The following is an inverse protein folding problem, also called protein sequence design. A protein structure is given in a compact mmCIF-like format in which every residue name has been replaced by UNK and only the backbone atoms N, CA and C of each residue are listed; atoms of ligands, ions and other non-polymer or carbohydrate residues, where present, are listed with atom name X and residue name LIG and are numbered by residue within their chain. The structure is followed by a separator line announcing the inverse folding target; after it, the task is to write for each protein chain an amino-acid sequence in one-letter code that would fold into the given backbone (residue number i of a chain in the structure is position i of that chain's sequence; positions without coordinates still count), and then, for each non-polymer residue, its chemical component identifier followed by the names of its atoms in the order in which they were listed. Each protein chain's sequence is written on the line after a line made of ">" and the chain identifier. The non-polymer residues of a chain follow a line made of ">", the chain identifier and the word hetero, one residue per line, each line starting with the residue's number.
data_IF_096915320454
#
_entry.id   IF_096915320454
#
_cell.length_a   1.000
_cell.length_b   1.000
_cell.length_c   1.000
_cell.angle_alpha   90.00
_cell.angle_beta   90.00
_cell.angle_gamma   90.00
#
_symmetry.space_group_name_H-M   'P 1'
#
loop_
_entity.id
_entity.type
_entity.pdbx_description
1 polymer ?
#
# COMPACT_ATOMS: atom_id res chain seq x y z
N UNK A 1 12.11 52.90 57.54
CA UNK A 1 12.69 52.13 56.81
C UNK A 1 12.71 53.72 55.10
N UNK A 2 12.61 54.57 55.42
CA UNK A 2 12.63 55.54 54.25
C UNK A 2 13.54 56.83 54.62
N UNK A 3 14.02 56.96 55.83
CA UNK A 3 14.79 58.18 55.91
C UNK A 3 15.71 58.93 54.83
N UNK A 4 16.27 57.91 54.08
CA UNK A 4 17.34 58.00 52.87
C UNK A 4 16.49 58.83 51.87
N UNK A 5 14.76 58.69 51.73
CA UNK A 5 14.68 58.96 49.83
C UNK A 5 13.85 60.66 50.38
N UNK A 6 13.78 61.45 51.80
CA UNK A 6 13.81 62.75 51.86
C UNK A 6 14.68 63.79 51.77
N UNK A 7 16.25 62.98 52.00
CA UNK A 7 17.48 64.11 51.20
C UNK A 7 17.95 64.25 50.04
N UNK A 8 16.76 63.74 49.06
CA UNK A 8 16.82 63.63 47.30
C UNK A 8 16.39 65.19 46.99
N UNK A 9 16.57 65.96 46.41
CA UNK A 9 16.16 67.14 45.27
C UNK A 9 15.35 66.27 43.99
N UNK A 10 14.57 66.92 43.96
CA UNK A 10 13.74 66.65 42.52
C UNK A 10 13.77 65.57 41.56
N UNK A 11 15.17 66.59 41.16
CA UNK A 11 16.18 66.34 39.83
C UNK A 11 17.01 65.03 40.04
N UNK A 12 17.49 64.62 41.18
CA UNK A 12 18.05 63.38 41.31
C UNK A 12 16.98 62.41 41.72
N UNK A 13 15.85 62.69 42.14
CA UNK A 13 14.81 61.45 42.20
C UNK A 13 14.37 60.73 40.91
N UNK A 14 14.06 62.14 39.80
CA UNK A 14 13.86 61.62 38.10
C UNK A 14 15.12 61.02 37.96
N UNK A 15 16.25 61.54 37.98
CA UNK A 15 17.13 60.60 37.64
C UNK A 15 17.43 59.21 37.87
N UNK A 16 17.34 59.06 39.34
CA UNK A 16 17.43 57.53 39.72
C UNK A 16 16.52 57.05 39.08
N UNK A 17 14.63 57.47 38.91
CA UNK A 17 13.97 56.61 38.03
C UNK A 17 14.22 56.01 36.95
N UNK A 18 14.97 56.51 35.60
CA UNK A 18 15.47 56.85 34.72
C UNK A 18 16.24 55.67 34.26
N UNK A 19 17.22 55.50 35.30
CA UNK A 19 18.28 54.94 35.56
C UNK A 19 17.59 52.77 35.85
N UNK A 20 16.99 53.23 37.30
CA UNK A 20 15.97 51.99 37.53
C UNK A 20 15.30 51.48 35.92
N UNK A 21 14.74 52.38 35.57
CA UNK A 21 13.76 52.18 34.69
C UNK A 21 14.80 50.90 33.43
N UNK A 22 15.40 51.55 33.15
CA UNK A 22 16.62 51.13 32.33
C UNK A 22 17.07 49.99 32.17
N UNK A 23 17.48 50.11 33.59
CA UNK A 23 18.37 48.61 34.46
C UNK A 23 17.19 47.17 34.23
N UNK A 24 15.77 47.62 34.27
CA UNK A 24 14.85 46.88 35.05
C UNK A 24 14.05 45.96 33.11
N UNK A 25 14.40 47.01 32.18
CA UNK A 25 14.03 46.93 30.59
C UNK A 25 14.76 45.90 30.42
N UNK A 26 16.26 45.49 30.66
CA UNK A 26 16.90 44.73 30.13
C UNK A 26 16.73 43.13 30.50
N UNK A 27 16.59 42.90 31.56
CA UNK A 27 15.82 41.54 32.13
C UNK A 27 15.27 41.11 31.42
N UNK A 28 13.77 41.70 31.32
CA UNK A 28 12.73 41.40 31.17
C UNK A 28 13.02 40.86 29.61
N UNK A 29 13.64 41.65 28.55
CA UNK A 29 14.17 41.11 27.21
C UNK A 29 14.31 39.94 27.16
N UNK A 30 15.42 39.40 27.92
CA UNK A 30 16.26 38.50 27.86
C UNK A 30 15.55 37.23 28.56
N UNK A 31 14.17 37.31 29.62
CA UNK A 31 13.76 36.34 30.07
C UNK A 31 12.72 36.29 28.99
N UNK A 32 11.91 37.30 28.28
CA UNK A 32 11.39 36.73 26.87
C UNK A 32 12.14 35.93 25.85
N UNK A 33 13.12 35.95 25.37
CA UNK A 33 13.77 35.60 24.35
C UNK A 33 14.43 34.16 24.69
N UNK A 34 14.68 33.72 26.19
CA UNK A 34 15.11 32.95 26.79
C UNK A 34 13.83 31.81 27.39
N UNK A 35 12.84 31.97 27.34
CA UNK A 35 11.36 31.04 27.46
C UNK A 35 11.00 30.86 25.83
N UNK A 36 11.42 29.02 25.81
CA UNK A 36 11.19 28.35 24.59
C UNK A 36 9.66 28.75 24.56
N UNK A 37 8.88 29.10 23.39
CA UNK A 37 7.62 29.09 22.92
C UNK A 37 7.64 27.50 22.86
N UNK A 38 7.01 26.57 23.72
CA UNK A 38 6.67 25.18 23.76
C UNK A 38 5.42 25.75 23.03
N UNK A 39 5.59 24.91 21.73
CA UNK A 39 4.51 24.97 20.93
C UNK A 39 4.21 23.73 21.35
N UNK A 40 3.29 23.16 22.30
CA UNK A 40 2.69 22.27 23.23
C UNK A 40 1.81 21.95 22.13
N UNK A 41 1.67 20.96 21.16
CA UNK A 41 0.59 20.53 20.07
C UNK A 41 -0.39 19.58 21.09
N UNK A 42 -1.11 20.35 21.30
CA UNK A 42 -2.41 20.02 22.45
C UNK A 42 -3.07 18.70 21.73
N UNK A 43 -2.16 17.52 20.89
CA UNK A 43 -2.76 16.93 20.14
C UNK A 43 -1.75 15.59 20.37
N UNK A 44 -1.16 15.73 21.16
CA UNK A 44 -0.29 14.59 21.68
C UNK A 44 -0.40 14.06 23.21
N UNK A 45 -1.71 13.32 23.38
CA UNK A 45 -1.86 12.79 24.18
C UNK A 45 -3.44 11.57 24.27
N UNK A 46 -3.34 10.84 23.41
CA UNK A 46 -4.32 9.35 23.65
C UNK A 46 -3.58 8.48 22.99
N UNK A 47 -2.79 7.59 23.23
CA UNK A 47 -2.25 6.79 22.73
C UNK A 47 -0.83 6.65 21.95
N UNK A 48 -0.18 7.39 21.80
CA UNK A 48 0.83 7.23 21.33
C UNK A 48 1.93 6.45 21.82
N UNK A 49 1.58 4.74 21.08
CA UNK A 49 2.40 3.94 21.59
C UNK A 49 4.29 3.90 21.11
N UNK A 50 4.93 3.51 21.57
CA UNK A 50 6.20 3.80 21.19
C UNK A 50 6.25 4.36 19.69
N UNK A 51 7.31 5.37 19.16
CA UNK A 51 7.24 5.81 17.63
C UNK A 51 8.03 4.39 17.16
N UNK A 52 6.97 3.24 16.46
CA UNK A 52 7.32 2.63 15.44
C UNK A 52 8.90 2.93 15.00
N UNK A 53 9.81 3.05 14.65
CA UNK A 53 10.92 2.70 13.82
C UNK A 53 10.71 1.83 13.07
N UNK A 54 10.03 2.31 11.69
CA UNK A 54 10.45 1.40 10.84
C UNK A 54 12.02 0.90 11.15
N UNK A 55 12.31 -0.26 11.17
CA UNK A 55 13.84 -0.60 10.77
C UNK A 55 13.42 -1.08 9.23
N UNK A 56 14.40 -0.52 8.84
CA UNK A 56 15.04 -0.54 7.15
C UNK A 56 15.90 -1.96 7.07
N UNK A 57 16.04 -2.74 6.59
CA UNK A 57 16.83 -4.06 6.72
C UNK A 57 16.45 -4.36 4.98
N UNK A 58 17.40 -4.24 3.90
CA UNK A 58 17.79 -4.56 2.92
C UNK A 58 17.94 -6.50 2.60
N UNK A 59 17.22 -6.70 1.74
CA UNK A 59 17.02 -8.53 1.15
C UNK A 59 18.39 -9.15 2.02
N UNK A 60 18.47 -10.23 2.78
CA UNK A 60 19.51 -11.02 2.79
C UNK A 60 19.05 -12.35 2.21
N UNK A 61 19.90 -12.57 0.86
CA UNK A 61 20.13 -14.05 0.13
C UNK A 61 18.88 -13.48 -0.97
N UNK A 62 18.00 -14.70 -1.40
CA UNK A 62 17.67 -15.19 -2.78
C UNK A 62 16.09 -14.44 -2.71
N UNK A 63 15.78 -13.44 -2.96
CA UNK A 63 14.46 -12.88 -2.83
C UNK A 63 13.84 -13.75 -3.98
N UNK A 64 12.43 -14.11 -3.41
CA UNK A 64 11.69 -14.71 -4.10
C UNK A 64 9.88 -15.02 -3.51
N UNK A 65 8.88 -14.06 -4.85
CA UNK A 65 7.55 -14.36 -4.29
C UNK A 65 7.03 -15.76 -4.31
N UNK A 66 6.10 -16.12 -3.34
CA UNK A 66 6.30 -17.46 -3.18
C UNK A 66 4.57 -17.64 -3.41
N UNK A 67 3.94 -16.22 -3.18
CA UNK A 67 2.03 -16.55 -3.44
C UNK A 67 1.50 -15.15 -3.76
N UNK A 68 0.61 -14.63 -4.27
CA UNK A 68 -0.87 -13.80 -3.78
C UNK A 68 -2.17 -13.47 -3.94
N UNK A 69 -2.05 -13.19 -2.87
CA UNK A 69 -3.96 -13.40 -2.56
C UNK A 69 -4.11 -12.31 -2.07
N UNK A 70 -5.60 -11.99 -2.52
CA UNK A 70 -6.56 -12.56 -3.77
C UNK A 70 -5.82 -11.93 -4.98
N UNK A 71 -5.37 -13.20 -6.20
CA UNK A 71 -4.70 -12.87 -7.31
C UNK A 71 -6.15 -11.61 -8.72
N UNK A 72 -6.90 -11.15 -7.86
CA UNK A 72 -7.74 -10.20 -8.49
C UNK A 72 -8.04 -9.18 -7.33
N UNK A 73 -8.65 -8.21 -7.83
CA UNK A 73 -9.36 -7.34 -6.71
C UNK A 73 -9.84 -5.56 -7.94
N UNK A 74 -10.33 -5.12 -7.35
CA UNK A 74 -10.49 -3.67 -7.63
C UNK A 74 -10.08 -2.39 -6.90
N UNK A 75 -9.77 -1.26 -7.09
CA UNK A 75 -9.68 -0.10 -6.26
C UNK A 75 -9.71 0.13 -4.66
N UNK A 76 -8.88 -0.01 -3.70
CA UNK A 76 -9.47 0.09 -2.52
C UNK A 76 -9.25 -1.39 -1.85
N UNK A 77 -9.28 -2.61 -2.21
CA UNK A 77 -8.86 -4.56 -2.27
C UNK A 77 -7.69 -4.25 -1.41
N UNK A 78 -6.92 -4.95 -0.22
CA UNK A 78 -6.32 -5.36 -0.05
C UNK A 78 -5.57 -6.57 -0.70
N UNK A 79 -4.03 -6.56 -0.92
CA UNK A 79 -3.55 -7.81 -1.49
C UNK A 79 -2.71 -7.97 -0.88
N UNK A 80 -2.40 -9.65 -0.29
CA UNK A 80 -0.94 -9.95 0.40
C UNK A 80 -0.10 -10.94 -0.67
N UNK A 81 1.30 -10.35 -0.38
CA UNK A 81 2.17 -10.99 -0.91
C UNK A 81 3.03 -11.64 -0.15
N UNK A 82 3.31 -13.04 -0.16
CA UNK A 82 3.96 -13.82 0.30
C UNK A 82 5.35 -13.91 -0.43
N UNK A 83 6.74 -14.45 0.61
CA UNK A 83 8.01 -14.56 -0.31
C UNK A 83 8.98 -14.87 0.52
N UNK A 84 10.08 -14.58 0.46
CA UNK A 84 11.30 -14.67 1.65
C UNK A 84 12.55 -13.97 0.97
N UNK A 85 13.00 -13.25 2.05
CA UNK A 85 14.31 -12.08 1.82
C UNK A 85 14.00 -10.57 1.65
N UNK A 86 12.46 -10.50 1.47
CA UNK A 86 12.11 -9.35 1.48
C UNK A 86 12.82 -7.85 2.11
N UNK A 87 13.37 -8.17 3.07
CA UNK A 87 13.75 -6.98 4.44
C UNK A 87 12.50 -6.23 4.93
N UNK A 88 12.51 -5.64 5.87
CA UNK A 88 11.36 -4.64 6.42
C UNK A 88 11.27 -3.26 5.49
N UNK A 89 10.49 -2.72 5.32
CA UNK A 89 10.69 -1.28 4.53
C UNK A 89 11.86 -1.12 3.60
N UNK A 90 12.75 -1.56 2.68
CA UNK A 90 13.57 -1.63 1.90
C UNK A 90 13.64 -0.03 1.49
N UNK A 91 14.77 0.64 1.26
CA UNK A 91 14.60 1.83 0.79
C UNK A 91 14.49 1.69 -0.79
N UNK A 92 13.99 2.49 -1.42
CA UNK A 92 14.01 2.52 -2.93
C UNK A 92 13.32 0.93 -3.72
N UNK A 93 12.28 0.77 -2.71
CA UNK A 93 11.37 -0.49 -3.29
C UNK A 93 10.32 -0.11 -3.38
N UNK A 94 9.43 -0.66 -4.35
CA UNK A 94 8.07 -0.54 -4.64
C UNK A 94 7.30 -1.68 -5.34
N UNK A 95 6.32 -1.84 -5.52
CA UNK A 95 5.46 -2.95 -5.86
C UNK A 95 4.73 -2.33 -7.66
N UNK A 96 4.63 -3.14 -8.21
CA UNK A 96 3.56 -2.20 -9.72
C UNK A 96 2.62 -3.06 -10.15
N UNK A 97 1.96 -3.09 -10.70
CA UNK A 97 0.97 -4.05 -11.46
C UNK A 97 0.25 -3.15 -12.34
N UNK A 98 0.40 -3.62 -13.55
CA UNK A 98 0.18 -3.63 -14.90
C UNK A 98 0.85 -1.84 -15.17
N UNK A 99 0.24 -0.84 -15.51
CA UNK A 99 0.84 0.44 -15.30
C UNK A 99 0.37 1.40 -13.81
N UNK A 100 0.05 0.51 -13.15
CA UNK A 100 0.37 1.50 -11.45
C UNK A 100 1.25 1.02 -10.47
N UNK A 101 2.20 2.03 -10.15
CA UNK A 101 2.96 2.21 -9.38
C UNK A 101 2.56 2.28 -7.49
N UNK A 102 2.67 1.36 -6.91
CA UNK A 102 2.41 0.76 -5.34
C UNK A 102 4.09 1.55 -4.62
N UNK A 103 3.67 2.90 -3.96
CA UNK A 103 4.63 3.29 -2.77
C UNK A 103 4.02 3.37 -1.30
N UNK A 104 3.05 2.81 -1.14
CA UNK A 104 2.45 2.77 0.10
C UNK A 104 2.34 1.33 0.98
N UNK A 105 2.38 1.48 1.91
CA UNK A 105 2.24 -0.02 2.46
C UNK A 105 1.62 -0.75 3.79
N UNK A 106 0.42 -1.03 4.23
CA UNK A 106 -0.14 -1.63 5.27
C UNK A 106 1.23 -2.63 6.12
N UNK A 107 1.74 -3.13 5.42
CA UNK A 107 2.98 -3.82 6.05
C UNK A 107 4.30 -4.45 4.89
N UNK A 108 5.41 -4.17 5.59
CA UNK A 108 6.17 -4.61 4.40
C UNK A 108 7.45 -5.46 5.75
N UNK A 109 7.25 -6.61 5.31
CA UNK A 109 8.38 -7.86 6.02
C UNK A 109 8.92 -8.36 5.49
N UNK A 110 10.21 -8.85 5.79
CA UNK A 110 10.74 -10.31 4.92
C UNK A 110 10.05 -11.22 4.49
N UNK A 111 9.26 -11.58 4.66
CA UNK A 111 8.26 -12.41 4.14
C UNK A 111 6.91 -12.67 3.62
N UNK A 112 6.43 -11.21 3.95
CA UNK A 112 5.51 -10.33 3.72
C UNK A 112 5.33 -9.25 3.52
N UNK A 113 4.65 -8.67 2.07
CA UNK A 113 4.35 -7.52 1.83
C UNK A 113 2.03 -7.33 1.42
N UNK A 114 1.69 -6.32 2.27
CA UNK A 114 0.49 -6.24 2.11
C UNK A 114 0.34 -4.76 1.56
N UNK A 115 -0.43 -4.45 0.69
CA UNK A 115 -1.05 -3.05 0.00
C UNK A 115 -1.93 -3.45 -0.55
N UNK A 116 -2.95 -2.16 -1.14
CA UNK A 116 -3.64 -1.30 -1.71
C UNK A 116 -3.90 -1.23 -2.96
N UNK A 117 -4.67 -1.61 -3.64
CA UNK A 117 -5.12 -1.51 -4.92
C UNK A 117 -5.42 -0.52 -5.27
N UNK A 118 -4.24 0.38 -6.11
CA UNK A 118 -4.73 1.87 -6.72
C UNK A 118 -6.09 2.34 -7.58
N UNK A 119 -6.23 3.02 -7.70
CA UNK A 119 -7.72 3.30 -9.15
C UNK A 119 -7.27 3.47 -10.23
N UNK A 120 -6.02 3.22 -10.76
CA UNK A 120 -6.02 3.40 -11.96
C UNK A 120 -4.87 2.32 -11.70
N UNK A 121 -5.09 1.40 -11.59
CA UNK A 121 -4.25 -0.10 -11.74
C UNK A 121 -4.80 -0.63 -13.04
N UNK A 122 -4.20 -1.24 -14.13
CA UNK A 122 -4.71 -2.34 -14.82
C UNK A 122 -4.36 -3.78 -14.63
N UNK A 123 -5.03 -4.98 -15.12
CA UNK A 123 -4.46 -6.24 -15.40
C UNK A 123 -3.21 -5.85 -15.75
N UNK A 124 -2.80 -7.06 -15.09
CA UNK A 124 -1.26 -7.63 -15.32
C UNK A 124 -0.36 -8.23 -14.59
N UNK A 125 0.81 -8.43 -14.84
CA UNK A 125 1.45 -9.63 -13.82
C UNK A 125 1.87 -8.20 -12.88
N UNK A 126 2.26 -8.61 -11.51
CA UNK A 126 3.04 -8.26 -10.13
C UNK A 126 4.77 -7.88 -10.28
N UNK A 127 5.69 -6.65 -10.48
CA UNK A 127 6.61 -6.70 -10.17
C UNK A 127 6.86 -6.16 -9.11
N UNK A 128 7.97 -6.62 -8.50
CA UNK A 128 8.28 -6.06 -6.82
C UNK A 128 9.84 -5.84 -7.51
N UNK A 129 9.88 -4.41 -6.93
CA UNK A 129 11.46 -3.73 -7.11
C UNK A 129 12.14 -3.68 -5.28
N UNK A 130 13.21 -3.79 -5.04
CA UNK A 130 13.93 -3.99 -3.93
C UNK A 130 15.04 -3.69 -4.37
N UNK A 131 15.51 -2.31 -3.88
CA UNK A 131 16.32 -1.52 -4.23
C UNK A 131 17.23 -2.23 -6.04
N UNK A 132 17.93 -3.07 -5.52
CA UNK A 132 18.59 -3.61 -7.25
C UNK A 132 17.43 -4.97 -7.42
N UNK A 133 17.12 -5.19 -6.65
CA UNK A 133 16.26 -6.80 -7.07
C UNK A 133 15.02 -6.45 -7.39
N UNK A 134 14.82 -7.35 -9.02
CA UNK A 134 13.70 -7.00 -9.57
C UNK A 134 13.02 -8.34 -9.48
N UNK A 135 12.16 -8.60 -9.00
CA UNK A 135 10.83 -9.91 -9.17
C UNK A 135 9.99 -9.36 -10.15
N UNK A 136 9.47 -10.72 -10.50
CA UNK A 136 8.08 -10.78 -11.47
C UNK A 136 6.94 -12.09 -11.25
N UNK A 137 5.73 -11.58 -10.63
CA UNK A 137 5.04 -13.18 -10.75
C UNK A 137 4.35 -13.65 -12.00
N UNK A 138 4.83 -14.66 -12.30
CA UNK A 138 4.47 -14.99 -13.55
C UNK A 138 2.90 -15.15 -13.94
N UNK A 139 1.98 -15.27 -13.18
CA UNK A 139 0.56 -15.10 -13.32
C UNK A 139 0.13 -13.55 -13.43
N UNK A 140 -0.55 -13.51 -14.01
CA UNK A 140 -1.50 -11.95 -14.08
C UNK A 140 -2.63 -12.04 -12.94
N UNK A 141 -2.23 -10.96 -12.53
CA UNK A 141 -3.46 -10.40 -11.33
C UNK A 141 -4.32 -9.75 -12.06
N UNK A 142 -5.86 -9.74 -11.86
CA UNK A 142 -6.88 -9.52 -12.48
C UNK A 142 -7.52 -8.09 -11.76
N UNK A 143 -7.46 -6.94 -12.57
CA UNK A 143 -7.71 -5.61 -11.85
C UNK A 143 -9.38 -5.33 -12.67
N UNK A 144 -10.43 -5.76 -12.01
CA UNK A 144 -11.73 -5.07 -12.30
C UNK A 144 -12.50 -3.86 -11.56
N UNK A 145 -13.21 -3.36 -12.07
CA UNK A 145 -14.05 -2.11 -11.91
C UNK A 145 -15.69 -1.86 -12.59
N UNK A 146 -15.91 -0.82 -12.32
CA UNK A 146 -17.76 -0.71 -12.38
C UNK A 146 -17.97 -1.01 -14.05
N UNK A 147 -16.86 -0.71 -14.49
CA UNK A 147 -16.83 -0.99 -16.24
C UNK A 147 -16.69 -2.00 -17.03
N UNK A 148 -15.88 -3.31 -15.89
CA UNK A 148 -16.36 -4.49 -16.47
C UNK A 148 -17.55 -5.22 -16.54
N UNK A 149 -17.59 -5.74 -17.43
CA UNK A 149 -18.58 -6.55 -17.74
C UNK A 149 -18.89 -7.69 -17.85
N UNK A 150 -17.72 -8.51 -18.00
CA UNK A 150 -17.22 -9.89 -18.54
C UNK A 150 -17.08 -10.37 -17.09
N UNK A 151 -17.63 -11.34 -17.05
CA UNK A 151 -17.63 -12.16 -15.61
C UNK A 151 -17.34 -13.81 -16.12
N UNK A 152 -16.74 -14.43 -15.35
CA UNK A 152 -16.89 -15.54 -14.79
C UNK A 152 -17.62 -16.27 -13.98
N UNK A 153 -18.05 -17.47 -13.85
CA UNK A 153 -18.78 -18.01 -12.78
C UNK A 153 -18.64 -19.30 -12.75
N UNK A 154 -18.08 -19.67 -11.79
CA UNK A 154 -17.83 -21.31 -11.49
C UNK A 154 -18.68 -22.26 -10.68
N UNK A 155 -19.34 -22.75 -11.11
CA UNK A 155 -20.01 -23.86 -10.31
C UNK A 155 -20.42 -24.93 -11.23
N UNK A 156 -20.62 -26.15 -9.99
CA UNK A 156 -20.40 -27.48 -10.31
C UNK A 156 -19.52 -28.28 -11.49
N UNK A 157 -18.43 -27.92 -10.97
CA UNK A 157 -17.64 -28.16 -11.79
C UNK A 157 -17.50 -27.23 -13.27
N UNK A 158 -18.26 -26.22 -13.61
CA UNK A 158 -18.32 -25.19 -14.84
C UNK A 158 -17.77 -24.35 -14.59
N UNK A 159 -17.21 -23.83 -15.71
CA UNK A 159 -17.12 -21.84 -16.47
C UNK A 159 -18.18 -21.57 -16.71
N UNK A 160 -18.72 -20.33 -16.68
CA UNK A 160 -19.62 -19.86 -17.73
C UNK A 160 -19.43 -19.06 -18.04
N UNK A 161 -19.18 -18.35 -19.05
CA UNK A 161 -18.59 -16.98 -19.60
C UNK A 161 -19.99 -15.90 -19.79
N UNK A 162 -19.93 -14.71 -18.79
CA UNK A 162 -20.97 -13.98 -19.36
C UNK A 162 -20.47 -12.91 -19.64
N UNK A 163 -21.33 -11.83 -20.57
CA UNK A 163 -21.17 -10.69 -21.11
C UNK A 163 -19.47 -11.19 -21.98
N UNK A 164 -18.64 -12.08 -22.23
CA UNK A 164 -17.69 -12.37 -23.02
C UNK A 164 -17.50 -11.16 -24.34
N UNK A 165 -16.31 -10.53 -24.06
CA UNK A 165 -16.07 -10.09 -25.51
C UNK A 165 -15.84 -11.16 -26.58
N UNK A 166 -16.13 -10.70 -28.32
CA UNK A 166 -16.01 -10.97 -29.07
C UNK A 166 -14.55 -11.72 -29.55
N UNK A 167 -14.07 -10.81 -29.10
CA UNK A 167 -12.49 -11.02 -29.50
C UNK A 167 -11.63 -12.23 -28.18
N UNK A 168 -12.67 -12.82 -26.68
CA UNK A 168 -11.71 -14.05 -26.11
C UNK A 168 -11.34 -15.10 -27.17
N UNK A 169 -10.20 -15.66 -26.43
CA UNK A 169 -9.37 -16.54 -27.44
C UNK A 169 -9.13 -18.01 -26.23
N UNK A 170 -8.44 -17.38 -24.84
CA UNK A 170 -8.47 -18.52 -23.98
C UNK A 170 -8.86 -18.47 -22.48
N UNK A 171 -9.04 -19.44 -22.27
CA UNK A 171 -9.07 -19.33 -20.60
C UNK A 171 -8.28 -20.13 -20.24
N UNK A 172 -7.18 -19.70 -18.94
CA UNK A 172 -6.50 -20.13 -18.18
C UNK A 172 -6.66 -20.41 -16.72
N UNK A 173 -6.28 -22.32 -16.16
CA UNK A 173 -6.99 -22.14 -15.06
C UNK A 173 -5.84 -23.09 -14.42
N UNK A 174 -4.84 -22.49 -12.97
CA UNK A 174 -3.99 -23.58 -12.45
C UNK A 174 -4.71 -23.96 -11.20
N UNK A 175 -4.49 -25.39 -11.08
CA UNK A 175 -4.94 -25.52 -9.78
C UNK A 175 -4.11 -25.63 -9.12
N UNK A 176 -2.98 -25.79 -8.92
CA UNK A 176 -1.92 -25.14 -7.65
C UNK A 176 -0.69 -23.79 -8.24
N UNK A 177 0.03 -23.67 -7.58
CA UNK A 177 1.17 -22.29 -8.19
C UNK A 177 2.15 -22.61 -8.39
N UNK A 178 2.54 -24.09 -8.92
CA UNK A 178 3.62 -24.40 -9.68
C UNK A 178 2.77 -25.67 -11.05
N UNK A 179 1.72 -25.71 -11.01
CA UNK A 179 1.08 -26.27 -12.19
C UNK A 179 1.40 -25.58 -13.28
N UNK A 180 1.16 -26.57 -14.99
CA UNK A 180 0.93 -26.15 -15.61
C UNK A 180 -0.77 -25.66 -15.92
N UNK A 181 -1.00 -24.87 -16.53
CA UNK A 181 -2.50 -24.33 -16.79
C UNK A 181 -2.96 -25.17 -17.30
N UNK A 182 -4.22 -25.60 -17.35
CA UNK A 182 -5.40 -25.85 -18.15
C UNK A 182 -5.67 -25.40 -19.05
N UNK A 183 -5.89 -24.96 -20.24
CA UNK A 183 -6.56 -23.88 -20.96
C UNK A 183 -7.74 -24.48 -21.91
N UNK A 184 -8.41 -23.70 -21.99
CA UNK A 184 -9.76 -23.80 -22.65
C UNK A 184 -9.36 -23.02 -23.90
N UNK A 185 -9.85 -22.95 -24.85
CA UNK A 185 -10.30 -22.62 -26.17
C UNK A 185 -11.52 -22.23 -26.31
N UNK A 186 -11.62 -20.70 -26.39
CA UNK A 186 -13.34 -20.35 -26.37
C UNK A 186 -13.75 -20.26 -27.67
N UNK A 187 -14.78 -21.49 -28.28
CA UNK A 187 -15.28 -21.49 -29.34
C UNK A 187 -16.44 -20.33 -29.22
N UNK A 188 -16.74 -19.68 -30.67
CA UNK A 188 -17.96 -18.34 -30.62
C UNK A 188 -19.22 -19.29 -30.58
N UNK A 189 -20.19 -18.65 -29.36
CA UNK A 189 -21.22 -19.17 -29.46
C UNK A 189 -21.40 -20.24 -28.02
N UNK A 190 -20.27 -20.62 -27.61
CA UNK A 190 -20.34 -21.81 -26.43
C UNK A 190 -19.68 -20.41 -25.27
N UNK A 191 -20.75 -20.91 -24.44
CA UNK A 191 -20.74 -19.86 -23.03
C UNK A 191 -20.49 -20.95 -21.63
N UNK A 192 -20.34 -21.56 -21.62
CA UNK A 192 -20.01 -23.36 -20.84
C UNK A 192 -19.25 -23.80 -21.30
N UNK A 193 -18.15 -24.30 -20.09
CA UNK A 193 -17.37 -25.24 -19.96
C UNK A 193 -16.85 -26.17 -18.71
N UNK A 194 -17.02 -27.06 -19.16
CA UNK A 194 -16.20 -28.38 -17.99
C UNK A 194 -14.95 -28.10 -17.46
N UNK A 195 -14.94 -27.96 -16.20
CA UNK A 195 -13.63 -28.60 -15.80
C UNK A 195 -13.54 -29.44 -15.30
N UNK A 196 -12.49 -30.24 -15.69
CA UNK A 196 -11.98 -31.61 -15.59
C UNK A 196 -12.42 -32.20 -14.18
N UNK A 197 -12.43 -33.57 -13.99
CA UNK A 197 -12.86 -34.00 -12.82
C UNK A 197 -11.68 -34.22 -11.89
N UNK A 198 -10.63 -33.94 -12.48
CA UNK A 198 -9.19 -33.88 -11.79
C UNK A 198 -8.27 -32.90 -11.68
N UNK A 199 -9.22 -31.32 -11.97
CA UNK A 199 -9.26 -29.94 -10.78
C UNK A 199 -10.33 -30.00 -9.58
N UNK A 200 -9.71 -30.07 -8.75
CA UNK A 200 -10.16 -30.22 -7.55
C UNK A 200 -10.41 -28.62 -6.73
N UNK A 201 -9.41 -27.96 -7.37
CA UNK A 201 -9.25 -26.68 -6.31
C UNK A 201 -9.05 -26.18 -7.68
N UNK A 202 -9.10 -24.21 -7.68
CA UNK A 202 -8.59 -23.19 -8.44
C UNK A 202 -7.96 -22.53 -7.86
N UNK A 203 -6.74 -22.15 -8.14
CA UNK A 203 -5.59 -21.16 -7.31
C UNK A 203 -5.51 -19.65 -8.33
N UNK A 204 -5.77 -19.89 -9.51
CA UNK A 204 -5.58 -18.78 -10.42
C UNK A 204 -6.27 -19.20 -11.66
N UNK A 205 -6.62 -17.74 -12.14
CA UNK A 205 -7.21 -17.90 -13.42
C UNK A 205 -7.19 -16.49 -14.26
N UNK A 206 -6.99 -16.69 -15.69
CA UNK A 206 -6.52 -15.74 -16.19
C UNK A 206 -7.20 -16.06 -17.48
N UNK A 207 -7.61 -15.16 -18.58
CA UNK A 207 -8.35 -15.17 -19.63
C UNK A 207 -7.29 -14.01 -20.37
N UNK A 208 -7.29 -14.52 -22.03
CA UNK A 208 -6.44 -13.54 -23.10
C UNK A 208 -7.26 -13.74 -24.09
N UNK A 209 -7.25 -12.16 -25.08
CA UNK A 209 -7.76 -12.04 -26.30
C UNK A 209 -7.19 -12.94 -27.57
N UNK A 210 -7.56 -13.06 -28.84
CA UNK A 210 -6.91 -13.24 -29.52
C UNK A 210 -5.42 -12.88 -30.42
N UNK A 211 -4.95 -12.25 -29.51
CA UNK A 211 -3.99 -10.66 -29.60
C UNK A 211 -3.19 -11.33 -28.27
N UNK A 212 -3.37 -12.50 -27.47
CA UNK A 212 -2.89 -12.86 -25.99
C UNK A 212 -2.49 -11.56 -25.51
N UNK A 213 -3.58 -10.66 -25.24
CA UNK A 213 -4.05 -9.71 -24.18
C UNK A 213 -4.45 -10.06 -23.08
N UNK A 214 -4.69 -9.59 -21.80
CA UNK A 214 -5.11 -9.99 -20.56
C UNK A 214 -6.62 -9.33 -20.63
N UNK A 215 -7.94 -10.16 -20.67
CA UNK A 215 -8.84 -9.92 -20.40
C UNK A 215 -9.39 -9.45 -18.78
N UNK A 216 -9.76 -8.09 -18.63
CA UNK A 216 -10.44 -7.79 -17.47
C UNK A 216 -11.62 -8.77 -16.78
N UNK A 217 -11.77 -9.43 -15.67
CA UNK A 217 -13.11 -10.48 -15.37
C UNK A 217 -13.58 -10.21 -14.42
N UNK A 218 -14.92 -10.10 -13.67
CA UNK A 218 -15.44 -10.02 -12.21
C UNK A 218 -15.68 -11.52 -12.08
N UNK A 219 -15.22 -11.76 -11.10
CA UNK A 219 -15.16 -13.50 -10.23
C UNK A 219 -16.10 -12.70 -8.74
N UNK A 220 -16.91 -14.23 -8.61
CA UNK A 220 -17.17 -14.11 -7.17
C UNK A 220 -16.39 -14.52 -5.82
N UNK A 221 -15.81 -14.01 -4.96
CA UNK A 221 -14.83 -14.21 -3.74
C UNK A 221 -15.05 -15.54 -3.58
N UNK A 222 -16.23 -15.97 -3.25
CA UNK A 222 -17.13 -17.23 -2.85
C UNK A 222 -16.45 -18.16 -3.51
N UNK A 223 -15.88 -18.26 -5.21
CA UNK A 223 -15.56 -19.48 -5.57
C UNK A 223 -14.59 -19.50 -5.42
N UNK A 224 -13.27 -18.71 -4.70
CA UNK A 224 -11.91 -18.83 -4.30
C UNK A 224 -11.41 -18.98 -2.89
N UNK A 225 -12.34 -18.98 -1.94
CA UNK A 225 -12.11 -19.25 -0.31
C UNK A 225 -12.05 -20.39 -0.29
N UNK A 226 -10.14 -20.47 0.23
CA UNK A 226 -10.22 -22.06 0.77
C UNK A 226 -10.79 -22.80 1.60
#
# INVERSE_FOLDING_TARGET
>A
MFKFIDSLSLKKIITLSVIISSLLSIPLLVIYALNPIETTNSSASSVAGEPKIFKHTDPVGTTKISGIKPFWGKAGDEVVVWGENFGEYPINSYIAIGNAKITEYSKWEDNQIVFTVPQNSTSGKISLSIGNYQLTWDKAFNVFNTNTQFALVFNNKKITLVNYPENISKVYIWQTLYSEPEVFEVDKGQTVYEIPKTINSIEWVSVEDENKVGIPFTVNPLEFTD
#
